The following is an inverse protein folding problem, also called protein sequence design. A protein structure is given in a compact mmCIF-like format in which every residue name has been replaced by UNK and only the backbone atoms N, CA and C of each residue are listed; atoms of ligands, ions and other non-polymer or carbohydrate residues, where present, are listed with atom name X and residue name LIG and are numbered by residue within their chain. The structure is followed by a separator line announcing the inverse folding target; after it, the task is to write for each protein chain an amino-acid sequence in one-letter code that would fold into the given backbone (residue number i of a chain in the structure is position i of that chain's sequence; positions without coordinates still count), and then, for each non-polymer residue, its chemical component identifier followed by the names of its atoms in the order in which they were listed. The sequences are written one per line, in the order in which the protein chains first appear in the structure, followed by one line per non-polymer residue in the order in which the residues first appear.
data_IF_565895266372
#
_entry.id   IF_565895266372
#
_cell.length_a   1.000
_cell.length_b   1.000
_cell.length_c   1.000
_cell.angle_alpha   90.00
_cell.angle_beta   90.00
_cell.angle_gamma   90.00
#
_symmetry.space_group_name_H-M   'P 1'
#
loop_
_entity.id
_entity.type
_entity.pdbx_description
1 polymer ?
#
# COMPACT_ATOMS: atom_id res chain seq x y z
N UNK A 1 7.74 -0.33 -12.63
CA UNK A 1 6.91 0.54 -11.22
C UNK A 1 8.15 0.63 -9.82
N UNK A 2 9.06 -0.11 -10.39
CA UNK A 2 9.79 0.30 -8.98
C UNK A 2 11.19 1.36 -9.09
N UNK A 3 11.42 2.01 -10.80
CA UNK A 3 12.24 2.92 -10.78
C UNK A 3 10.95 4.44 -10.64
N UNK A 4 9.57 4.50 -10.92
CA UNK A 4 9.00 5.42 -10.06
C UNK A 4 8.73 5.65 -9.03
N UNK A 5 8.86 4.59 -7.84
CA UNK A 5 8.67 4.84 -6.58
C UNK A 5 9.83 5.96 -5.65
N UNK A 6 11.13 6.02 -6.75
CA UNK A 6 12.04 6.89 -6.17
C UNK A 6 12.56 7.86 -6.68
N UNK A 7 11.80 8.51 -7.61
CA UNK A 7 11.63 10.35 -8.00
C UNK A 7 12.29 11.02 -6.36
N UNK A 8 12.91 11.96 -6.95
CA UNK A 8 13.18 12.51 -5.80
C UNK A 8 12.43 13.53 -5.63
N UNK A 9 11.50 13.93 -4.16
CA UNK A 9 10.90 14.33 -3.58
C UNK A 9 9.14 14.10 -4.08
N UNK A 10 9.63 12.61 -4.07
CA UNK A 10 8.04 12.19 -4.06
C UNK A 10 8.00 11.33 -3.54
N UNK A 11 6.62 11.40 -2.38
CA UNK A 11 6.37 10.23 -1.48
C UNK A 11 5.46 9.27 -2.01
N UNK A 12 6.12 8.29 -1.48
CA UNK A 12 5.31 6.83 -2.47
C UNK A 12 4.59 5.91 -1.38
N UNK A 13 3.31 6.08 -0.67
CA UNK A 13 2.66 5.11 0.21
C UNK A 13 2.75 3.52 -0.40
N UNK A 14 3.44 2.92 0.25
CA UNK A 14 3.04 1.54 0.17
C UNK A 14 1.94 1.08 0.91
N UNK A 15 0.78 0.52 0.38
CA UNK A 15 -0.58 0.48 1.00
C UNK A 15 -0.71 -1.14 0.97
N UNK A 16 -0.30 -1.48 2.26
CA UNK A 16 -0.32 -3.02 2.73
C UNK A 16 -0.74 -3.54 3.98
N UNK A 17 -1.66 -5.17 4.05
CA UNK A 17 -1.66 -5.21 5.41
C UNK A 17 -1.09 -5.83 6.00
N UNK A 18 0.10 -5.76 6.09
CA UNK A 18 1.31 -6.64 6.95
C UNK A 18 2.36 -5.32 6.78
N UNK A 19 3.01 -4.87 7.82
CA UNK A 19 3.91 -3.67 8.30
C UNK A 19 5.03 -4.32 8.05
N UNK A 20 5.28 -5.67 8.04
CA UNK A 20 6.95 -6.65 7.87
C UNK A 20 6.71 -6.85 7.01
N UNK A 21 6.18 -7.22 5.77
CA UNK A 21 6.16 -7.49 4.36
C UNK A 21 6.45 -6.04 3.76
N UNK A 22 5.76 -5.08 4.36
CA UNK A 22 5.89 -3.52 3.46
C UNK A 22 7.29 -3.25 4.10
N UNK A 23 7.74 -3.06 5.16
CA UNK A 23 8.84 -2.73 5.91
C UNK A 23 10.27 -3.43 4.90
N UNK A 24 10.64 -4.91 4.71
CA UNK A 24 10.71 -5.25 3.57
C UNK A 24 10.96 -5.01 2.27
N UNK A 25 10.12 -5.05 1.58
CA UNK A 25 9.94 -4.27 0.36
C UNK A 25 10.66 -3.11 0.05
N UNK A 26 10.11 -2.28 1.22
CA UNK A 26 10.78 -0.64 1.49
C UNK A 26 12.35 -0.86 1.63
N UNK A 27 12.96 -2.07 2.24
CA UNK A 27 14.16 -1.77 2.67
C UNK A 27 14.75 -2.12 0.89
N UNK A 28 14.19 -3.95 0.84
CA UNK A 28 14.34 -4.22 -0.87
C UNK A 28 14.94 -3.05 -1.75
N UNK A 29 13.71 -1.93 -2.17
CA UNK A 29 13.84 -1.02 -2.90
C UNK A 29 14.62 -0.14 -2.71
N UNK A 30 14.90 0.15 -1.10
CA UNK A 30 15.44 1.32 -1.32
C UNK A 30 17.41 0.75 -1.33
N UNK A 31 17.71 -0.64 -0.96
CA UNK A 31 19.00 -1.33 -1.20
C UNK A 31 19.17 -1.51 -3.06
N UNK A 32 17.91 -1.88 -3.74
CA UNK A 32 18.31 -1.75 -5.36
C UNK A 32 18.32 0.00 -5.80
N UNK A 33 18.13 0.80 -5.22
CA UNK A 33 17.79 2.54 -5.80
C UNK A 33 18.49 3.21 -4.97
N UNK A 34 20.10 3.11 -4.23
CA UNK A 34 20.42 3.62 -2.93
C UNK A 34 20.94 5.01 -3.40
N UNK A 35 20.63 5.84 -4.92
CA UNK A 35 20.91 6.73 -5.02
C UNK A 35 19.44 7.73 -5.28
N UNK A 36 18.42 6.95 -4.93
CA UNK A 36 16.77 7.76 -4.65
C UNK A 36 17.20 8.42 -3.64
N UNK A 37 16.02 9.86 -3.42
CA UNK A 37 15.92 10.64 -2.18
C UNK A 37 14.49 10.76 -2.59
N UNK A 38 13.58 9.30 -2.93
CA UNK A 38 12.05 9.68 -3.13
C UNK A 38 11.63 9.02 -1.43
N UNK A 39 10.83 9.28 -0.65
CA UNK A 39 10.56 8.77 0.69
C UNK A 39 9.25 7.72 0.36
N UNK A 40 9.67 6.45 0.80
CA UNK A 40 8.85 5.03 0.90
C UNK A 40 8.46 5.04 2.25
N UNK A 41 6.82 5.32 2.27
CA UNK A 41 6.06 5.15 3.82
C UNK A 41 5.20 4.22 3.56
N UNK A 42 5.12 3.50 5.16
CA UNK A 42 3.61 2.37 5.15
C UNK A 42 2.47 3.12 5.09
N UNK A 43 1.99 3.02 4.68
CA UNK A 43 0.13 2.68 4.70
C UNK A 43 -0.67 1.62 4.62
N UNK A 44 -1.35 1.15 6.23
CA UNK A 44 -2.14 0.50 6.81
C UNK A 44 -3.30 0.34 5.41
N UNK A 45 -3.37 -0.84 5.09
CA UNK A 45 -4.50 -0.92 4.32
C UNK A 45 -5.08 -2.51 3.94
N UNK A 46 -6.47 -2.83 4.05
CA UNK A 46 -6.17 -4.30 4.20
C UNK A 46 -7.94 -4.50 3.63
N UNK A 47 -8.53 -4.89 2.46
CA UNK A 47 -9.03 -4.90 1.06
C UNK A 47 -10.33 -6.02 1.98
N UNK A 48 -9.71 -7.08 2.84
CA UNK A 48 -10.78 -7.89 3.99
C UNK A 48 -11.21 -7.25 5.22
N UNK A 49 -11.21 -6.31 5.22
CA UNK A 49 -11.34 -5.24 6.39
C UNK A 49 -11.91 -4.01 5.85
N UNK A 50 -13.18 -3.70 5.23
CA UNK A 50 -13.38 -2.34 4.58
C UNK A 50 -13.29 -1.20 5.32
N UNK A 51 -13.36 -1.84 7.04
CA UNK A 51 -13.43 -0.23 7.55
C UNK A 51 -11.85 0.23 8.00
N UNK A 52 -11.21 -0.56 7.23
CA UNK A 52 -9.42 -0.37 7.19
C UNK A 52 -9.68 1.35 6.08
N UNK A 53 -10.49 1.06 4.86
CA UNK A 53 -10.05 2.21 3.80
C UNK A 53 -10.03 3.13 3.76
N UNK A 54 -11.02 3.47 4.94
CA UNK A 54 -11.38 4.72 5.13
C UNK A 54 -10.43 5.51 6.15
N UNK A 55 -10.32 4.72 7.14
CA UNK A 55 -8.74 5.28 7.86
C UNK A 55 -7.64 5.35 7.26
N UNK A 56 -7.35 4.60 6.17
CA UNK A 56 -6.38 4.63 5.06
C UNK A 56 -5.99 5.54 4.31
N UNK A 57 -7.20 6.35 4.23
CA UNK A 57 -7.66 7.54 3.48
C UNK A 57 -7.71 8.66 4.53
N UNK A 58 -8.13 8.59 5.19
CA UNK A 58 -7.78 9.76 6.67
C UNK A 58 -6.39 10.10 7.11
N UNK A 59 -5.80 8.83 7.44
CA UNK A 59 -4.64 9.16 7.60
C UNK A 59 -4.11 9.40 6.52
N UNK A 60 -3.61 8.85 5.30
CA UNK A 60 -3.08 9.82 4.14
C UNK A 60 -3.69 11.17 3.52
N UNK A 61 -4.73 11.51 3.66
CA UNK A 61 -5.09 12.99 3.78
C UNK A 61 -5.01 13.67 5.03
N UNK A 62 -4.20 13.30 6.34
CA UNK A 62 -3.72 13.80 7.58
C UNK A 62 -2.08 14.70 7.20
N UNK A 63 -1.98 13.49 5.90
CA UNK A 63 -0.13 13.79 5.50
C UNK A 63 -0.07 14.40 4.65
N UNK A 64 -0.64 14.12 3.73
CA UNK A 64 -0.94 14.53 1.88
C UNK A 64 -1.96 16.11 2.55
N UNK A 65 -2.03 16.66 1.32
CA UNK A 65 -2.69 17.73 0.68
C UNK A 65 -3.29 17.13 -0.92
N UNK A 66 -2.67 16.35 -1.41
CA UNK A 66 -2.67 15.56 -2.96
C UNK A 66 -2.51 14.15 -3.27
N UNK A 67 -3.28 13.94 -4.01
CA UNK A 67 -2.59 12.44 -5.03
C UNK A 67 -2.22 12.29 -6.02
N UNK A 68 -1.14 12.62 -6.66
CA UNK A 68 -1.09 12.53 -7.88
C UNK A 68 -1.15 11.22 -8.50
N UNK A 69 -1.23 9.95 -8.20
CA UNK A 69 -1.57 8.93 -8.65
C UNK A 69 -2.04 7.81 -7.81
N UNK A 70 -2.54 7.18 -8.01
CA UNK A 70 -2.98 6.10 -7.51
C UNK A 70 -2.80 4.70 -8.46
N UNK A 71 -1.91 3.28 -7.76
CA UNK A 71 -1.87 1.92 -8.63
C UNK A 71 -2.92 1.18 -7.46
N UNK A 72 -3.85 1.04 -7.85
CA UNK A 72 -4.75 -0.20 -7.56
C UNK A 72 -3.98 -1.79 -8.17
N UNK A 73 -2.88 -2.42 -7.42
CA UNK A 73 -2.23 -3.59 -8.05
C UNK A 73 -2.40 -4.81 -7.24
N UNK A 74 -3.25 -4.64 -5.81
CA UNK A 74 -3.31 -5.46 -4.73
C UNK A 74 -4.93 -6.56 -5.74
N UNK A 75 -4.46 -7.61 -5.85
CA UNK A 75 -5.38 -8.56 -6.02
C UNK A 75 -5.12 -9.92 -5.40
N UNK A 76 -6.27 -10.83 -4.92
CA UNK A 76 -6.27 -12.38 -4.66
C UNK A 76 -6.77 -12.98 -6.15
N UNK A 77 -5.82 -14.05 -6.23
CA UNK A 77 -5.51 -14.68 -7.59
C UNK A 77 -7.09 -15.73 -7.20
N UNK A 78 -6.92 -16.16 -6.46
CA UNK A 78 -7.63 -17.70 -6.25
C UNK A 78 -7.51 -17.49 -4.34
N UNK A 79 -9.18 -16.94 -3.72
CA UNK A 79 -9.19 -16.82 -2.53
C UNK A 79 -9.81 -18.13 -1.96
N UNK A 80 -9.72 -18.95 -1.01
CA UNK A 80 -10.23 -20.25 -0.32
C UNK A 80 -11.57 -20.47 -0.78
N UNK A 81 -12.39 -21.16 -1.03
CA UNK A 81 -13.84 -21.33 -1.12
C UNK A 81 -14.59 -20.98 0.43
N UNK A 82 -15.42 -20.36 -0.21
CA UNK A 82 -16.44 -19.76 1.04
C UNK A 82 -15.27 -18.67 1.93
N UNK A 83 -14.09 -17.90 1.69
CA UNK A 83 -13.37 -16.71 2.06
C UNK A 83 -14.61 -15.55 2.10
N UNK A 84 -14.51 -15.30 3.24
CA UNK A 84 -15.41 -13.49 3.37
C UNK A 84 -15.04 -12.76 3.73
N UNK A 85 -15.06 -11.15 3.14
CA UNK A 85 -14.38 -9.92 4.19
C UNK A 85 -14.86 -9.98 5.49
N UNK A 86 -14.47 -9.14 6.41
CA UNK A 86 -14.96 -9.14 7.93
C UNK A 86 -16.47 -8.62 7.88
N UNK A 87 -17.18 -8.08 7.12
CA UNK A 87 -18.28 -7.50 6.22
C UNK A 87 -19.28 -8.17 5.71
N UNK A 88 -18.37 -9.64 5.67
CA UNK A 88 -19.55 -10.95 5.20
C UNK A 88 -19.30 -11.10 3.71
N UNK A 89 -19.06 -10.03 2.61
CA UNK A 89 -18.52 -9.87 1.23
C UNK A 89 -17.72 -11.18 0.73
N UNK A 90 -18.36 -11.91 -0.27
CA UNK A 90 -17.37 -13.16 -0.54
C UNK A 90 -15.89 -12.38 -1.61
N UNK A 91 -15.33 -13.05 -1.28
CA UNK A 91 -13.70 -12.63 -1.58
C UNK A 91 -13.92 -13.21 -3.43
N UNK A 92 -13.54 -12.68 -4.14
CA UNK A 92 -13.70 -12.86 -5.45
C UNK A 92 -11.46 -12.36 -5.80
#
# INVERSE_FOLDING_TARGET
MDKQLTVPGLHTYIAARSIEKANKAIADIQAAFPKSNGELIFLYLDFDDLTTVSKSAEDFLSKETRLDMLWNNAGVMIPPQGSKTKEGYEQR
#
